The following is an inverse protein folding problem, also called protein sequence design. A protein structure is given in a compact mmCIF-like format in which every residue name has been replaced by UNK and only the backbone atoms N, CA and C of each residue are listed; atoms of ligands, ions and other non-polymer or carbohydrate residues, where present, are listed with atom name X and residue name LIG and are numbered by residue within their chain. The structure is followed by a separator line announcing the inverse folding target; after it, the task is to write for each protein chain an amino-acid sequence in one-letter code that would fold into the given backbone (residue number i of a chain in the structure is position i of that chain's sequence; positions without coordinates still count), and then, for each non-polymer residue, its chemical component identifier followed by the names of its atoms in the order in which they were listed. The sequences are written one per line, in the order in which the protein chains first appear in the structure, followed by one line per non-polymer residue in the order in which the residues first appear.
data_IF_751104616833
#
_entry.id   IF_751104616833
#
_cell.length_a   1.000
_cell.length_b   1.000
_cell.length_c   1.000
_cell.angle_alpha   90.00
_cell.angle_beta   90.00
_cell.angle_gamma   90.00
#
_symmetry.space_group_name_H-M   'P 1'
#
loop_
_entity.id
_entity.type
_entity.pdbx_description
1 polymer ?
#
# COMPACT_ATOMS: atom_id res chain seq x y z
N UNK A 1 15.04 12.68 28.42
CA UNK A 1 16.77 12.76 28.30
C UNK A 1 17.01 13.82 27.13
N UNK A 2 17.94 15.00 26.99
CA UNK A 2 17.83 15.76 25.89
C UNK A 2 18.99 14.57 24.80
N UNK A 3 18.39 14.79 23.67
CA UNK A 3 18.81 14.20 22.27
C UNK A 3 20.06 15.01 22.09
N UNK A 4 20.98 14.31 21.49
CA UNK A 4 22.21 15.04 20.92
C UNK A 4 22.04 16.06 19.88
N UNK A 5 22.58 16.93 20.01
CA UNK A 5 22.57 18.15 19.06
C UNK A 5 22.75 17.70 17.77
N UNK A 6 22.44 16.69 17.48
CA UNK A 6 23.13 16.47 16.07
C UNK A 6 22.11 16.08 15.25
N UNK A 7 21.17 15.92 15.79
CA UNK A 7 19.37 15.51 15.47
C UNK A 7 18.81 16.63 14.81
N UNK A 8 18.80 18.01 15.68
CA UNK A 8 18.07 19.14 15.23
C UNK A 8 18.75 19.37 14.40
N UNK A 9 19.77 19.44 14.38
CA UNK A 9 21.21 20.32 12.91
C UNK A 9 20.99 19.14 11.69
N UNK A 10 20.57 18.06 11.79
CA UNK A 10 20.32 17.48 10.51
C UNK A 10 18.83 17.70 10.59
N UNK A 11 17.75 18.05 11.30
CA UNK A 11 16.14 18.38 10.60
C UNK A 11 16.12 19.51 9.59
N UNK A 12 17.69 20.54 10.51
CA UNK A 12 17.24 21.53 10.52
C UNK A 12 18.28 21.50 8.54
N UNK A 13 18.86 21.00 8.35
CA UNK A 13 20.21 20.66 7.39
C UNK A 13 18.99 20.07 6.59
N UNK A 14 18.30 19.16 6.82
CA UNK A 14 17.44 18.22 5.64
C UNK A 14 16.14 19.27 5.43
N UNK A 15 15.83 19.95 6.41
CA UNK A 15 14.82 21.33 5.85
C UNK A 15 15.15 22.15 4.71
N UNK A 16 16.22 22.62 4.81
CA UNK A 16 17.11 23.10 3.95
C UNK A 16 17.57 22.77 2.52
N UNK A 17 17.77 21.42 2.76
CA UNK A 17 18.18 20.39 1.28
C UNK A 17 16.52 20.51 0.46
N UNK A 18 15.66 20.09 1.11
CA UNK A 18 14.22 19.57 0.50
C UNK A 18 13.47 20.42 -0.36
N UNK A 19 13.88 21.90 0.11
CA UNK A 19 13.43 23.49 -0.32
C UNK A 19 13.83 23.80 -1.43
N UNK A 20 15.28 23.65 -1.14
CA UNK A 20 16.88 24.35 -2.10
C UNK A 20 16.83 23.09 -3.35
N UNK A 21 16.43 22.18 -3.44
CA UNK A 21 16.33 21.20 -4.32
C UNK A 21 15.12 19.92 -4.51
N UNK A 22 13.84 20.72 -4.90
CA UNK A 22 12.79 19.73 -4.95
C UNK A 22 12.99 18.98 -6.12
N UNK A 23 12.04 17.99 -5.56
CA UNK A 23 12.37 16.51 -6.46
C UNK A 23 11.12 16.83 -7.77
N UNK A 24 10.89 18.24 -8.05
CA UNK A 24 10.35 18.54 -9.30
C UNK A 24 10.92 19.82 -9.79
N UNK A 25 10.72 20.03 -11.56
CA UNK A 25 11.16 21.10 -11.80
C UNK A 25 9.50 21.39 -12.18
N UNK A 26 9.31 23.28 -12.34
CA UNK A 26 8.13 23.95 -12.76
C UNK A 26 9.00 24.35 -14.41
N UNK A 27 7.62 23.52 -15.31
CA UNK A 27 7.96 23.80 -16.77
C UNK A 27 7.43 25.72 -17.15
N UNK A 28 8.09 26.49 -16.97
CA UNK A 28 7.84 27.85 -17.59
C UNK A 28 7.14 28.02 -18.74
N UNK A 29 5.73 28.42 -18.51
CA UNK A 29 4.70 28.72 -19.60
C UNK A 29 4.35 27.58 -19.83
N UNK A 30 4.25 26.70 -19.47
CA UNK A 30 3.72 25.23 -19.90
C UNK A 30 3.92 24.99 -21.46
N UNK A 31 5.25 25.00 -21.25
CA UNK A 31 6.03 24.47 -22.92
C UNK A 31 5.98 23.35 -22.65
N UNK A 32 4.91 22.10 -23.12
CA UNK A 32 4.70 21.05 -22.76
C UNK A 32 6.33 20.16 -23.49
N UNK A 33 6.88 20.53 -24.58
CA UNK A 33 7.67 20.09 -25.30
C UNK A 33 9.24 20.07 -24.18
N UNK A 34 9.30 20.73 -23.06
CA UNK A 34 10.62 20.88 -22.37
C UNK A 34 9.58 19.95 -20.94
N UNK A 35 8.79 19.00 -20.63
CA UNK A 35 7.97 18.05 -20.29
C UNK A 35 8.81 16.68 -19.93
N UNK A 36 9.29 16.75 -21.07
CA UNK A 36 10.12 15.20 -21.58
C UNK A 36 11.35 15.28 -20.85
N UNK A 37 11.99 16.43 -20.35
CA UNK A 37 13.57 16.33 -20.14
C UNK A 37 13.36 16.07 -18.52
N UNK A 38 12.63 16.45 -17.55
CA UNK A 38 12.74 16.11 -16.23
C UNK A 38 11.73 15.56 -15.71
N UNK A 39 12.22 14.98 -14.66
CA UNK A 39 12.13 13.38 -14.10
C UNK A 39 10.61 13.38 -13.48
N UNK A 40 10.08 14.55 -13.12
CA UNK A 40 8.69 14.95 -12.66
C UNK A 40 8.42 16.42 -12.99
N UNK A 41 7.88 16.41 -14.13
CA UNK A 41 7.46 18.01 -14.28
C UNK A 41 6.19 18.42 -13.83
N UNK A 42 6.30 19.98 -13.41
CA UNK A 42 4.93 20.51 -12.99
C UNK A 42 4.21 21.86 -13.97
N UNK A 43 3.21 21.83 -14.45
CA UNK A 43 3.27 23.10 -15.05
C UNK A 43 2.77 24.33 -14.35
N UNK A 44 3.68 25.50 -15.03
CA UNK A 44 3.47 26.62 -14.39
C UNK A 44 2.30 27.09 -14.12
N UNK A 45 0.94 27.16 -14.61
CA UNK A 45 -0.34 27.60 -14.84
C UNK A 45 -0.63 26.24 -12.98
N UNK A 46 -0.54 25.14 -12.99
CA UNK A 46 -0.76 24.18 -12.01
C UNK A 46 -0.03 24.28 -10.30
N UNK A 47 1.22 24.88 -10.91
CA UNK A 47 1.89 25.03 -9.41
C UNK A 47 1.44 26.00 -9.18
N UNK A 48 1.11 27.50 -9.36
CA UNK A 48 0.49 28.65 -9.04
C UNK A 48 -1.13 27.98 -8.37
N UNK A 49 -1.86 27.58 -9.22
CA UNK A 49 -3.11 26.85 -8.48
C UNK A 49 -2.89 26.30 -7.32
N UNK A 50 -1.80 25.51 -7.28
CA UNK A 50 -1.57 24.57 -5.54
C UNK A 50 -0.98 25.58 -4.64
N UNK A 51 -0.35 26.42 -4.99
CA UNK A 51 0.69 27.41 -4.57
C UNK A 51 -0.71 28.46 -3.76
N UNK A 52 -1.94 28.89 -4.40
CA UNK A 52 -3.17 29.31 -4.01
C UNK A 52 -3.82 28.82 -3.11
N UNK A 53 -3.45 27.32 -3.65
CA UNK A 53 -4.54 26.41 -2.41
C UNK A 53 -4.12 26.44 -0.99
N UNK A 54 -3.01 26.02 -1.62
CA UNK A 54 -1.66 26.62 -0.47
C UNK A 54 -2.23 27.81 1.00
N UNK A 55 -1.86 28.37 0.08
CA UNK A 55 -2.16 30.16 0.95
C UNK A 55 -3.29 30.03 1.64
N UNK A 56 -4.70 29.54 0.74
CA UNK A 56 -6.11 29.57 1.15
C UNK A 56 -6.26 28.76 2.26
N UNK A 57 -5.71 27.47 2.24
CA UNK A 57 -5.54 26.94 3.82
C UNK A 57 -5.11 27.16 4.82
N UNK A 58 -4.06 28.13 4.65
CA UNK A 58 -3.24 28.27 5.58
C UNK A 58 -4.03 29.86 6.02
N UNK A 59 -4.60 30.73 5.06
CA UNK A 59 -5.54 31.43 6.01
C UNK A 59 -6.97 31.25 6.61
N UNK A 60 -7.27 29.66 6.37
CA UNK A 60 -9.14 29.43 6.54
C UNK A 60 -8.46 28.56 8.13
N UNK A 61 -7.63 28.11 7.75
CA UNK A 61 -6.98 27.35 8.98
C UNK A 61 -5.94 28.08 10.27
N UNK A 62 -5.52 29.20 10.23
CA UNK A 62 -4.96 29.77 11.11
C UNK A 62 -4.89 29.63 12.28
N UNK A 63 -6.22 29.43 13.25
CA UNK A 63 -5.69 29.44 14.72
C UNK A 63 -6.77 28.14 14.79
N UNK A 64 -7.25 27.17 13.64
CA UNK A 64 -7.55 25.72 14.62
C UNK A 64 -6.56 24.77 14.77
N UNK A 65 -7.00 24.18 15.77
CA UNK A 65 -5.97 23.16 16.38
C UNK A 65 -5.94 22.17 15.51
N UNK A 66 -4.81 21.09 15.27
CA UNK A 66 -4.95 19.57 14.67
C UNK A 66 -5.46 18.89 14.61
N UNK A 67 -6.32 18.51 16.51
CA UNK A 67 -6.84 17.26 16.91
C UNK A 67 -7.92 18.38 16.28
N UNK A 68 -8.52 19.50 15.97
CA UNK A 68 -10.08 19.88 15.65
C UNK A 68 -10.27 18.86 14.19
N UNK A 69 -8.86 19.30 13.40
CA UNK A 69 -9.04 19.28 11.90
C UNK A 69 -8.80 17.44 11.42
N UNK A 70 -8.28 17.14 12.26
CA UNK A 70 -8.11 15.81 12.48
C UNK A 70 -7.94 15.14 13.67
N UNK A 71 -9.38 14.28 14.16
CA UNK A 71 -9.80 13.95 15.04
C UNK A 71 -9.13 12.66 15.58
N UNK A 72 -8.02 12.17 16.23
CA UNK A 72 -7.49 11.47 16.66
C UNK A 72 -6.87 11.27 18.16
N UNK A 73 -5.82 10.68 18.78
CA UNK A 73 -5.01 10.33 20.23
C UNK A 73 -3.54 10.10 19.84
N UNK A 74 -2.73 10.51 20.76
CA UNK A 74 -1.47 10.56 21.17
C UNK A 74 -1.16 8.99 21.46
N UNK A 75 -0.51 8.30 21.02
CA UNK A 75 0.46 6.86 21.33
C UNK A 75 1.95 7.06 22.01
N UNK A 76 1.74 6.61 23.46
CA UNK A 76 3.05 6.57 23.90
C UNK A 76 3.54 5.56 23.36
N UNK A 77 5.15 5.73 23.14
CA UNK A 77 6.10 4.52 22.33
C UNK A 77 7.24 4.57 23.44
N UNK A 78 8.18 3.78 23.61
CA UNK A 78 9.69 3.78 24.16
C UNK A 78 10.32 5.06 23.67
N UNK A 79 10.51 5.84 22.86
CA UNK A 79 11.22 6.76 22.03
C UNK A 79 10.30 8.13 22.47
N UNK A 80 9.11 8.17 22.77
CA UNK A 80 8.20 9.07 22.63
C UNK A 80 6.94 9.18 21.85
N UNK A 81 6.23 10.12 21.80
CA UNK A 81 4.99 10.39 21.46
C UNK A 81 4.74 10.39 20.37
N UNK A 82 3.77 9.66 19.02
CA UNK A 82 3.08 10.24 18.19
C UNK A 82 1.65 10.32 18.01
N UNK A 83 1.18 11.08 17.48
CA UNK A 83 -0.23 11.33 16.81
C UNK A 83 -1.19 10.20 16.02
N UNK A 84 -1.96 9.66 16.18
CA UNK A 84 -2.57 8.73 15.38
C UNK A 84 -3.55 9.37 15.45
N UNK A 85 -4.15 9.28 13.89
CA UNK A 85 -6.08 9.59 13.37
C UNK A 85 -6.58 8.84 13.08
N UNK A 86 -7.76 8.40 13.54
CA UNK A 86 -8.48 7.26 13.35
C UNK A 86 -9.87 7.73 12.71
N UNK A 87 -10.16 6.69 11.32
CA UNK A 87 -11.47 6.91 10.78
C UNK A 87 -12.16 5.21 10.63
N UNK A 88 -13.60 5.68 10.70
CA UNK A 88 -13.98 4.26 10.27
C UNK A 88 -14.72 4.23 9.24
N UNK A 89 -14.58 3.33 8.29
CA UNK A 89 -15.68 3.21 6.91
C UNK A 89 -16.15 2.17 7.08
N UNK A 90 -17.31 2.44 5.83
CA UNK A 90 -18.88 1.61 5.41
C UNK A 90 -17.84 0.54 4.41
N UNK A 91 -16.67 -0.18 4.63
CA UNK A 91 -16.38 -0.98 3.70
C UNK A 91 -16.30 -2.52 4.07
N UNK A 92 -16.98 -3.45 4.14
CA UNK A 92 -17.14 -5.05 4.42
C UNK A 92 -16.20 -5.34 3.16
N UNK A 93 -15.44 -6.50 3.54
CA UNK A 93 -14.82 -7.46 2.90
C UNK A 93 -14.91 -8.79 2.67
N UNK A 94 -15.50 -9.09 1.83
CA UNK A 94 -15.65 -10.77 1.45
C UNK A 94 -15.23 -11.67 2.38
N UNK A 95 -16.40 -12.22 2.65
CA UNK A 95 -15.68 -13.65 3.37
C UNK A 95 -14.74 -14.18 3.38
N UNK A 96 -14.41 -15.29 3.80
CA UNK A 96 -13.20 -16.56 3.45
C UNK A 96 -13.94 -17.42 3.15
N UNK A 97 -13.48 -18.02 2.31
CA UNK A 97 -14.27 -19.69 1.56
C UNK A 97 -12.63 -20.65 1.28
N UNK A 98 -12.37 -20.46 2.13
CA UNK A 98 -11.12 -21.95 1.91
C UNK A 98 -11.69 -23.32 1.58
N UNK A 99 -12.90 -23.33 1.51
CA UNK A 99 -13.50 -24.50 0.79
C UNK A 99 -13.65 -24.39 -0.72
N UNK A 100 -14.13 -23.58 -1.19
CA UNK A 100 -14.15 -22.59 -2.63
C UNK A 100 -12.68 -22.66 -3.20
N UNK A 101 -11.83 -22.04 -2.49
CA UNK A 101 -10.58 -21.36 -2.89
C UNK A 101 -9.84 -22.95 -3.21
N UNK A 102 -9.72 -23.64 -2.31
CA UNK A 102 -8.97 -25.22 -2.50
C UNK A 102 -9.48 -26.40 -2.94
N UNK A 103 -10.57 -25.94 -3.54
CA UNK A 103 -11.25 -26.82 -4.97
C UNK A 103 -11.14 -26.25 -5.90
N UNK A 104 -11.54 -24.93 -6.52
CA UNK A 104 -10.85 -24.29 -7.36
C UNK A 104 -9.30 -24.34 -7.85
N UNK A 105 -8.63 -24.61 -6.64
CA UNK A 105 -7.04 -24.86 -6.98
C UNK A 105 -7.21 -26.50 -7.34
N UNK A 106 -7.07 -27.17 -6.89
CA UNK A 106 -6.93 -28.32 -6.98
C UNK A 106 -8.03 -29.00 -8.37
N UNK A 107 -8.72 -28.25 -8.75
CA UNK A 107 -9.12 -28.19 -10.40
C UNK A 107 -7.92 -27.39 -11.54
N UNK A 108 -6.90 -27.46 -10.97
CA UNK A 108 -5.72 -26.45 -11.96
C UNK A 108 -4.37 -27.15 -11.96
N UNK A 109 -4.41 -28.45 -12.93
CA UNK A 109 -3.37 -29.63 -12.71
C UNK A 109 -2.11 -28.72 -13.24
N UNK A 110 -2.38 -27.56 -13.31
CA UNK A 110 -0.69 -26.61 -13.84
C UNK A 110 0.23 -26.63 -12.51
N UNK A 111 -0.49 -26.73 -11.28
CA UNK A 111 0.13 -26.89 -9.57
C UNK A 111 0.74 -27.72 -9.31
N UNK A 112 0.99 -29.02 -10.37
CA UNK A 112 1.36 -30.43 -10.31
C UNK A 112 3.11 -30.35 -11.11
N UNK A 113 4.00 -30.58 -10.58
CA UNK A 113 5.20 -30.65 -10.76
C UNK A 113 5.15 -31.32 -12.24
N UNK A 114 5.71 -30.80 -13.40
CA UNK A 114 5.38 -31.41 -14.72
C UNK A 114 4.66 -31.26 -15.65
N UNK A 115 3.82 -30.54 -15.57
CA UNK A 115 2.57 -30.19 -16.14
C UNK A 115 2.04 -28.96 -16.29
N UNK A 116 2.70 -28.42 -17.60
CA UNK A 116 2.14 -27.47 -18.28
C UNK A 116 1.17 -27.09 -18.66
N UNK A 117 0.43 -26.17 -19.45
CA UNK A 117 -1.05 -25.97 -19.77
C UNK A 117 -1.00 -27.04 -20.87
N UNK A 118 -0.64 -27.16 -21.60
CA UNK A 118 -0.28 -28.08 -22.85
C UNK A 118 -0.95 -29.26 -22.38
N UNK A 119 -0.33 -29.91 -21.21
CA UNK A 119 -0.22 -30.88 -20.86
C UNK A 119 -1.47 -31.30 -19.55
N UNK A 120 -1.55 -30.09 -19.28
CA UNK A 120 -2.90 -29.88 -18.26
C UNK A 120 -4.74 -30.47 -19.49
N UNK A 121 -3.97 -29.57 -20.25
CA UNK A 121 -5.15 -29.85 -21.47
C UNK A 121 -5.29 -31.31 -22.11
N UNK A 122 -3.85 -32.36 -22.03
CA UNK A 122 -4.17 -33.36 -23.04
C UNK A 122 -4.84 -34.39 -22.05
N UNK A 123 -4.23 -33.96 -20.63
CA UNK A 123 -5.10 -34.57 -19.77
C UNK A 123 -6.39 -34.43 -19.02
N UNK A 124 -7.00 -33.22 -19.30
CA UNK A 124 -8.42 -32.92 -18.62
C UNK A 124 -8.99 -33.65 -20.28
N UNK A 125 -8.60 -33.58 -21.17
CA UNK A 125 -9.20 -34.47 -22.25
C UNK A 125 -9.77 -36.01 -22.45
N UNK A 126 -8.37 -36.86 -21.23
CA UNK A 126 -8.07 -38.21 -21.35
C UNK A 126 -9.01 -38.34 -19.51
N UNK A 127 -10.13 -37.15 -19.28
CA UNK A 127 -11.10 -37.66 -17.93
C UNK A 127 -10.20 -36.88 -16.68
N UNK A 128 -8.83 -36.54 -16.90
CA UNK A 128 -8.15 -36.19 -15.82
C UNK A 128 -8.62 -34.48 -15.31
N UNK A 129 -9.57 -34.40 -14.58
CA UNK A 129 -10.07 -32.76 -14.18
C UNK A 129 -9.75 -32.16 -13.10
N UNK A 130 -9.13 -32.78 -12.11
CA UNK A 130 -8.57 -32.45 -10.67
C UNK A 130 -7.43 -33.23 -10.23
N UNK A 131 -6.84 -32.39 -9.65
CA UNK A 131 -5.15 -33.34 -8.97
C UNK A 131 -5.39 -34.84 -8.68
N UNK A 132 -6.38 -35.06 -7.78
CA UNK A 132 -6.67 -36.38 -7.08
C UNK A 132 -6.89 -37.04 -8.29
N UNK A 133 -7.42 -36.66 -9.38
CA UNK A 133 -7.58 -37.65 -11.01
C UNK A 133 -6.17 -38.49 -10.92
N UNK A 134 -4.92 -37.74 -10.33
CA UNK A 134 -3.39 -37.85 -11.15
C UNK A 134 -2.94 -38.87 -9.99
N UNK A 135 -3.55 -39.54 -8.92
CA UNK A 135 -3.17 -39.97 -7.75
C UNK A 135 -2.64 -41.36 -8.34
N UNK A 136 -3.56 -41.76 -9.47
CA UNK A 136 -3.15 -43.49 -9.60
C UNK A 136 -2.33 -43.17 -10.96
N UNK A 137 -2.00 -42.00 -11.27
CA UNK A 137 -1.26 -42.11 -12.79
C UNK A 137 0.18 -42.24 -12.42
N UNK A 138 0.95 -43.04 -13.73
CA UNK A 138 2.55 -43.59 -13.57
C UNK A 138 3.09 -42.31 -13.44
N UNK A 139 3.18 -41.11 -14.19
CA UNK A 139 3.98 -40.15 -14.25
C UNK A 139 3.84 -39.14 -12.98
N UNK A 140 2.37 -38.99 -12.92
CA UNK A 140 2.10 -37.33 -12.17
C UNK A 140 1.55 -37.91 -10.69
N UNK A 141 1.54 -39.31 -10.60
CA UNK A 141 1.01 -39.74 -9.34
C UNK A 141 1.76 -39.27 -7.75
N UNK A 142 2.71 -39.42 -7.56
CA UNK A 142 3.86 -38.47 -6.71
C UNK A 142 3.48 -37.23 -6.81
N UNK A 143 4.57 -36.20 -7.84
CA UNK A 143 3.76 -34.63 -7.73
C UNK A 143 2.52 -34.07 -7.12
N UNK A 144 1.37 -34.97 -7.88
CA UNK A 144 0.17 -34.63 -7.36
C UNK A 144 -0.20 -35.17 -5.41
N UNK A 145 0.32 -36.08 -5.28
CA UNK A 145 0.34 -36.07 -3.55
C UNK A 145 1.00 -35.12 -3.13
N UNK A 146 1.65 -34.51 -3.98
CA UNK A 146 3.12 -33.60 -2.71
C UNK A 146 2.04 -32.22 -3.45
N UNK A 147 1.54 -32.23 -4.30
CA UNK A 147 0.80 -30.86 -4.25
C UNK A 147 -0.58 -30.74 -3.26
N UNK A 148 -1.16 -32.00 -3.67
CA UNK A 148 -2.20 -32.07 -2.57
C UNK A 148 -2.24 -31.86 -1.21
N UNK A 149 -0.96 -32.31 -0.74
CA UNK A 149 -0.88 -32.60 0.80
C UNK A 149 -0.59 -30.90 1.19
N UNK A 150 0.08 -29.77 0.13
CA UNK A 150 -0.04 -28.73 0.93
C UNK A 150 -1.54 -27.96 0.75
N UNK A 151 -2.27 -28.14 -1.06
CA UNK A 151 -3.30 -27.72 -0.87
C UNK A 151 -4.76 -28.05 0.25
N UNK A 152 -4.33 -29.03 0.81
CA UNK A 152 -5.38 -29.80 1.78
C UNK A 152 -4.87 -29.28 2.96
N UNK A 153 -3.60 -29.46 3.53
CA UNK A 153 -2.82 -29.59 4.85
C UNK A 153 -2.04 -28.25 5.16
N UNK A 154 -1.68 -27.58 3.91
CA UNK A 154 -1.00 -26.43 4.22
C UNK A 154 -1.34 -25.39 4.51
N UNK A 155 -0.87 -24.40 5.50
CA UNK A 155 -1.34 -22.81 5.55
C UNK A 155 -1.23 -22.12 4.24
N UNK A 156 -2.09 -21.41 4.32
CA UNK A 156 -2.50 -20.22 3.19
C UNK A 156 -1.34 -19.55 2.83
N UNK A 157 0.15 -19.63 3.29
CA UNK A 157 1.27 -18.97 3.42
C UNK A 157 1.78 -20.21 1.79
N UNK A 158 1.80 -20.72 2.30
CA UNK A 158 2.38 -22.59 1.70
C UNK A 158 1.60 -22.68 0.16
N UNK A 159 0.13 -22.76 0.49
CA UNK A 159 -0.41 -22.48 -0.53
C UNK A 159 -0.29 -21.31 -1.83
N UNK A 160 -0.07 -20.19 -1.09
CA UNK A 160 0.18 -19.05 -2.08
C UNK A 160 1.83 -19.76 -2.51
N UNK A 161 2.38 -19.84 -2.00
CA UNK A 161 3.90 -20.09 -2.47
C UNK A 161 3.65 -21.57 -3.32
N UNK A 162 2.86 -22.28 -3.50
CA UNK A 162 2.72 -23.44 -4.34
C UNK A 162 2.31 -23.01 -5.67
N UNK A 163 1.49 -22.11 -5.63
CA UNK A 163 0.68 -21.60 -6.97
C UNK A 163 2.15 -20.50 -7.43
N UNK A 164 2.54 -19.37 -6.90
CA UNK A 164 3.32 -18.44 -7.41
C UNK A 164 4.80 -19.03 -7.73
N UNK A 165 4.87 -20.56 -6.99
CA UNK A 165 5.81 -21.14 -8.13
C UNK A 165 5.90 -21.50 -9.24
N UNK A 166 4.13 -21.71 -9.80
CA UNK A 166 4.26 -21.91 -11.19
C UNK A 166 3.56 -20.99 -12.10
N UNK A 167 2.94 -20.08 -11.02
CA UNK A 167 2.04 -18.61 -12.12
C UNK A 167 2.97 -17.09 -11.44
N UNK A 168 2.97 -16.27 -11.91
CA UNK A 168 3.38 -14.88 -11.64
C UNK A 168 2.48 -14.31 -10.20
N UNK A 169 2.97 -13.79 -9.66
CA UNK A 169 2.38 -12.76 -8.71
C UNK A 169 1.15 -12.25 -9.21
N UNK A 170 1.11 -11.52 -10.46
CA UNK A 170 -0.03 -11.26 -10.48
C UNK A 170 -1.20 -11.68 -11.40
N UNK A 171 -1.02 -13.22 -11.32
CA UNK A 171 -1.88 -14.38 -11.69
C UNK A 171 -3.32 -14.37 -10.69
N UNK A 172 -4.28 -14.44 -11.67
CA UNK A 172 -5.65 -14.54 -10.38
C UNK A 172 -5.62 -15.79 -9.54
N UNK A 173 -5.15 -16.67 -9.67
CA UNK A 173 -5.19 -17.61 -8.78
C UNK A 173 -4.14 -17.49 -7.62
N UNK A 174 -2.89 -16.49 -7.71
CA UNK A 174 -2.40 -16.26 -6.59
C UNK A 174 -3.10 -15.29 -5.79
N UNK A 175 -4.13 -14.22 -6.44
CA UNK A 175 -4.98 -13.43 -5.35
C UNK A 175 -5.77 -14.27 -4.90
N UNK A 176 -6.31 -15.32 -5.40
CA UNK A 176 -7.64 -16.25 -4.59
C UNK A 176 -7.11 -16.84 -3.99
N UNK A 177 -5.88 -17.41 -3.48
CA UNK A 177 -5.87 -17.60 -2.39
C UNK A 177 -5.79 -16.74 -1.27
N UNK A 178 -6.03 -15.43 -1.27
CA UNK A 178 -6.41 -14.74 -0.19
C UNK A 178 -7.46 -15.06 0.24
N UNK A 179 -8.27 -15.81 -0.38
CA UNK A 179 -9.53 -16.23 0.21
C UNK A 179 -9.45 -17.31 1.51
N UNK A 180 -8.24 -18.44 1.30
CA UNK A 180 -7.51 -18.86 2.77
C UNK A 180 -7.50 -18.30 4.12
N UNK A 181 -7.37 -16.62 4.06
CA UNK A 181 -7.29 -16.16 5.23
C UNK A 181 -8.50 -15.41 5.71
N UNK A 182 -8.52 -15.13 7.13
CA UNK A 182 -9.83 -14.20 7.68
C UNK A 182 -9.52 -13.04 7.71
N UNK A 183 -11.13 -12.18 7.36
CA UNK A 183 -10.80 -10.73 6.97
C UNK A 183 -10.05 -9.54 8.12
N UNK A 184 -9.91 -9.99 9.70
CA UNK A 184 -9.10 -9.38 10.18
C UNK A 184 -8.12 -9.51 10.28
N UNK A 185 -7.27 -10.72 9.36
CA UNK A 185 -5.73 -11.16 9.15
C UNK A 185 -5.61 -9.90 8.18
N UNK A 186 -6.25 -9.16 6.88
CA UNK A 186 -5.21 -7.94 6.29
C UNK A 186 -5.33 -7.29 6.75
N UNK A 187 -3.65 -6.16 6.55
CA UNK A 187 -3.25 -4.97 6.89
C UNK A 187 -3.59 -4.44 5.57
N UNK A 188 -3.43 -3.09 5.34
CA UNK A 188 -3.74 -2.58 4.13
C UNK A 188 -2.55 -1.62 4.59
N UNK A 189 -1.53 -0.46 4.21
CA UNK A 189 -0.69 0.09 4.03
C UNK A 189 -0.06 0.83 2.71
N UNK A 190 0.12 2.50 3.46
CA UNK A 190 0.06 3.01 2.35
C UNK A 190 1.62 4.21 3.40
N UNK A 191 2.02 4.44 2.95
CA UNK A 191 2.89 5.94 3.11
C UNK A 191 2.93 7.17 2.70
N UNK A 192 3.40 8.03 2.85
CA UNK A 192 3.33 9.86 2.54
C UNK A 192 5.09 10.06 3.13
N UNK A 193 5.67 10.11 2.44
CA UNK A 193 7.08 10.58 2.48
C UNK A 193 7.43 12.29 1.94
N UNK A 194 8.78 12.29 2.35
CA UNK A 194 9.16 13.68 2.02
C UNK A 194 10.02 13.84 0.54
N UNK A 195 9.88 12.59 0.21
CA UNK A 195 10.27 12.54 -1.25
C UNK A 195 11.11 11.13 -1.93
N UNK A 196 12.39 11.15 -2.28
CA UNK A 196 12.27 9.80 -2.99
C UNK A 196 13.46 9.58 -2.00
N UNK A 197 13.54 7.96 -1.81
CA UNK A 197 14.67 7.25 -0.81
C UNK A 197 15.05 8.65 0.13
N UNK A 198 15.18 7.90 1.28
CA UNK A 198 16.34 8.39 2.28
C UNK A 198 15.48 9.63 3.33
N UNK A 199 14.36 9.98 3.00
CA UNK A 199 13.86 10.90 3.31
C UNK A 199 13.07 10.48 4.60
N UNK A 200 12.68 10.81 5.57
CA UNK A 200 11.65 10.67 6.68
C UNK A 200 10.18 10.69 6.19
N UNK A 201 10.02 9.91 6.97
CA UNK A 201 8.16 8.89 6.54
C UNK A 201 7.61 10.18 7.44
N UNK A 202 6.52 10.98 7.24
CA UNK A 202 5.70 12.28 7.41
C UNK A 202 3.82 11.06 7.95
N UNK A 203 3.86 10.67 7.26
CA UNK A 203 2.58 9.91 7.34
C UNK A 203 2.65 8.17 7.44
N UNK A 204 2.53 7.53 8.51
CA UNK A 204 2.32 5.95 8.11
C UNK A 204 0.56 5.51 7.94
N UNK A 205 0.26 5.43 6.96
CA UNK A 205 -0.98 5.01 6.77
C UNK A 205 -1.72 3.59 7.04
N UNK A 206 -2.07 3.06 7.72
CA UNK A 206 -2.49 1.78 8.11
C UNK A 206 -4.06 1.43 8.20
N UNK A 207 -4.52 0.22 7.20
CA UNK A 207 -6.25 -0.18 7.90
C UNK A 207 -6.53 -1.57 7.80
N UNK A 208 -7.26 -1.34 8.30
CA UNK A 208 -7.48 -3.36 9.50
C UNK A 208 -9.27 -3.00 8.99
N UNK A 209 -9.71 -4.73 9.46
CA UNK A 209 -10.86 -5.02 9.38
C UNK A 209 -11.59 -5.13 10.81
N UNK A 210 -12.22 -4.01 11.39
CA UNK A 210 -13.29 -4.57 12.59
C UNK A 210 -14.44 -5.04 12.19
N UNK A 211 -14.82 -6.40 12.41
CA UNK A 211 -16.54 -6.63 11.81
C UNK A 211 -16.64 -6.37 11.06
N UNK A 212 -17.89 -5.77 10.24
CA UNK A 212 -17.99 -4.84 9.20
C UNK A 212 -17.43 -3.60 8.69
N UNK A 213 -16.58 -2.61 9.02
CA UNK A 213 -15.87 -1.71 9.07
C UNK A 213 -14.68 -2.25 8.50
N UNK A 214 -14.13 -0.47 7.58
CA UNK A 214 -12.44 -0.99 7.43
C UNK A 214 -12.14 0.25 8.96
N UNK A 215 -10.99 0.37 9.40
CA UNK A 215 -10.88 1.45 10.47
C UNK A 215 -9.15 1.51 9.68
N UNK A 216 -8.97 3.04 9.41
CA UNK A 216 -7.84 3.65 8.90
C UNK A 216 -7.54 4.18 10.67
N UNK A 217 -5.83 4.03 10.53
CA UNK A 217 -4.85 4.47 11.38
C UNK A 217 -4.11 5.22 10.42
N UNK A 218 -3.50 6.96 11.04
CA UNK A 218 -2.57 6.98 9.94
C UNK A 218 -1.58 8.15 11.24
N UNK A 219 -0.46 7.16 11.00
CA UNK A 219 0.28 7.41 12.29
C UNK A 219 1.11 9.28 11.75
N UNK A 220 0.58 10.17 12.09
CA UNK A 220 0.91 11.58 11.52
C UNK A 220 2.67 11.84 12.28
N UNK A 221 3.43 12.34 11.81
CA UNK A 221 4.96 12.95 12.89
C UNK A 221 4.55 14.18 12.84
N UNK A 222 4.58 14.95 13.62
CA UNK A 222 4.20 16.19 13.55
C UNK A 222 5.33 16.93 14.00
N UNK A 223 6.43 16.58 14.40
CA UNK A 223 7.98 17.15 14.57
C UNK A 223 8.45 15.60 13.65
N UNK A 224 10.35 15.92 13.27
CA UNK A 224 11.25 15.41 12.73
C UNK A 224 11.25 14.24 14.05
N UNK A 225 11.37 14.47 15.49
CA UNK A 225 11.44 13.69 16.65
C UNK A 225 10.33 12.70 16.36
N UNK A 226 8.99 12.95 16.05
CA UNK A 226 8.11 11.61 16.36
C UNK A 226 8.20 10.71 15.26
N UNK A 227 8.78 10.15 13.99
CA UNK A 227 9.73 9.11 12.81
C UNK A 227 9.45 8.18 14.01
N UNK A 228 10.32 8.27 14.81
CA UNK A 228 10.73 6.79 15.16
C UNK A 228 9.61 6.30 16.14
N UNK A 229 9.05 7.15 16.90
CA UNK A 229 7.56 7.30 17.72
C UNK A 229 6.76 6.55 16.79
N UNK A 230 6.40 6.78 15.56
CA UNK A 230 5.73 6.51 13.88
C UNK A 230 6.00 5.12 14.05
N UNK A 231 7.03 5.06 13.49
CA UNK A 231 7.40 3.57 13.57
C UNK A 231 7.35 2.84 14.09
N UNK A 232 7.65 2.48 15.52
CA UNK A 232 7.69 1.93 16.29
C UNK A 232 5.96 1.78 16.85
N UNK A 233 4.93 2.74 16.58
CA UNK A 233 3.56 2.54 16.84
C UNK A 233 3.20 1.60 15.54
N UNK A 234 3.83 1.48 14.44
CA UNK A 234 3.43 0.14 13.53
C UNK A 234 3.89 -1.12 14.05
N UNK A 235 4.41 -1.11 15.20
CA UNK A 235 5.28 -2.54 15.28
C UNK A 235 4.44 -3.92 15.15
N UNK A 236 3.39 -3.55 16.21
CA UNK A 236 2.66 -4.45 16.61
C UNK A 236 1.46 -4.98 15.63
N UNK A 237 1.03 -4.08 14.61
CA UNK A 237 0.18 -3.77 13.55
C UNK A 237 0.82 -4.68 12.19
N UNK A 238 2.23 -4.01 12.26
CA UNK A 238 3.26 -5.37 10.82
C UNK A 238 3.72 -7.05 11.36
N UNK A 239 2.86 -7.12 13.12
CA UNK A 239 3.51 -8.54 13.09
C UNK A 239 2.97 -9.44 11.73
N UNK A 240 3.54 -11.13 11.97
CA UNK A 240 3.74 -11.56 11.30
C UNK A 240 2.48 -12.66 10.88
N UNK A 241 1.72 -12.44 11.54
CA UNK A 241 0.52 -12.97 11.63
C UNK A 241 -1.08 -12.26 10.44
N UNK A 242 -0.34 -11.05 10.38
CA UNK A 242 -1.40 -9.95 9.52
C UNK A 242 -0.67 -10.67 7.74
N UNK A 243 -1.47 -10.29 6.94
CA UNK A 243 -1.32 -10.13 5.16
C UNK A 243 -1.19 -8.88 4.74
N UNK A 244 -0.19 -8.43 4.36
CA UNK A 244 -0.13 -7.18 3.29
C UNK A 244 -0.71 -6.96 2.46
N UNK A 245 -1.60 -5.93 2.18
CA UNK A 245 -2.24 -5.33 1.10
C UNK A 245 -1.69 -3.96 0.79
N UNK A 246 -0.88 -3.85 -0.41
CA UNK A 246 -0.74 -2.69 -1.17
C UNK A 246 -0.77 -2.29 -2.41
N UNK A 247 -0.44 -0.76 -2.72
CA UNK A 247 -0.63 -0.69 -3.91
C UNK A 247 1.51 -0.21 -4.32
N UNK A 248 1.28 -1.31 -5.27
CA UNK A 248 3.30 -1.16 -5.21
C UNK A 248 3.90 -1.23 -4.53
N UNK A 249 3.15 -0.99 -3.14
CA UNK A 249 4.27 -1.37 -1.65
C UNK A 249 5.20 -2.03 -1.84
N UNK A 250 4.93 -3.35 -2.49
CA UNK A 250 6.25 -4.24 -2.60
C UNK A 250 7.75 -4.02 -3.34
N UNK A 251 7.04 -2.86 -4.00
CA UNK A 251 8.50 -1.93 -4.83
C UNK A 251 9.27 -0.83 -4.27
N UNK A 252 7.63 -0.10 -3.27
CA UNK A 252 8.69 1.06 -2.82
C UNK A 252 8.16 1.08 -1.23
N UNK A 253 6.91 0.40 -0.84
CA UNK A 253 6.31 1.13 0.59
C UNK A 253 7.10 0.17 1.98
N UNK A 254 7.17 -1.08 1.17
CA UNK A 254 8.25 -2.06 2.21
C UNK A 254 9.44 -2.01 2.25
N UNK A 255 9.91 -1.89 1.20
CA UNK A 255 11.63 -1.41 1.30
C UNK A 255 11.88 -0.37 2.15
N UNK A 256 10.98 1.12 2.08
CA UNK A 256 11.39 2.27 2.51
C UNK A 256 11.00 2.07 4.12
N UNK A 257 9.87 1.55 4.05
CA UNK A 257 9.55 0.96 5.98
C UNK A 257 10.86 0.76 6.08
N UNK A 258 11.42 -1.01 6.13
CA UNK A 258 12.66 -1.51 6.41
C UNK A 258 13.92 -0.63 6.16
N UNK A 259 13.73 0.09 5.62
CA UNK A 259 15.05 0.95 5.41
C UNK A 259 15.25 2.50 6.43
N UNK A 260 13.82 2.47 6.83
CA UNK A 260 13.75 3.89 8.37
C UNK A 260 14.02 3.13 9.48
N UNK A 261 13.18 1.64 9.14
CA UNK A 261 13.62 0.97 10.62
C UNK A 261 14.88 1.15 11.00
N UNK A 262 15.70 0.24 10.21
CA UNK A 262 17.18 -0.09 10.01
C UNK A 262 18.11 1.56 10.50
N UNK A 263 17.39 2.23 10.16
CA UNK A 263 18.28 3.67 10.04
C UNK A 263 18.50 4.04 11.36
N UNK A 264 17.58 3.40 12.40
CA UNK A 264 17.03 3.72 14.11
C UNK A 264 17.73 2.60 14.69
N UNK A 265 18.27 2.07 14.00
CA UNK A 265 18.63 0.27 14.43
C UNK A 265 17.92 -0.60 14.85
N UNK A 266 16.32 -0.39 14.47
CA UNK A 266 15.37 -1.48 14.64
C UNK A 266 15.00 -2.54 13.75
N UNK A 267 14.48 -3.48 13.86
CA UNK A 267 14.20 -4.67 12.39
C UNK A 267 12.36 -4.25 12.68
N UNK A 268 12.24 -4.05 11.43
CA UNK A 268 10.87 -4.12 11.17
C UNK A 268 10.18 -4.69 11.19
N UNK A 269 10.62 -6.44 11.24
CA UNK A 269 9.99 -7.06 11.14
C UNK A 269 9.16 -7.75 10.23
N UNK A 270 8.78 -7.57 9.06
CA UNK A 270 8.24 -7.78 7.53
C UNK A 270 8.60 -8.93 6.96
N UNK A 271 7.90 -9.84 7.22
CA UNK A 271 8.16 -11.09 6.61
C UNK A 271 6.88 -11.44 5.91
N UNK A 272 5.71 -11.04 6.52
CA UNK A 272 4.24 -10.89 5.49
C UNK A 272 3.86 -11.41 4.70
N UNK A 273 3.33 -12.17 4.19
CA UNK A 273 1.95 -12.42 3.19
C UNK A 273 1.57 -11.59 2.48
N UNK A 274 2.38 -11.24 1.40
CA UNK A 274 1.75 -9.69 0.56
C UNK A 274 1.35 -9.85 -0.95
N UNK A 275 0.15 -9.20 -0.84
CA UNK A 275 -0.65 -8.66 -1.89
C UNK A 275 -0.73 -7.62 -2.83
N UNK A 276 0.27 -7.63 -3.69
CA UNK A 276 0.69 -6.42 -4.18
C UNK A 276 -0.17 -6.25 -5.33
N UNK A 277 -1.78 -4.74 -5.34
CA UNK A 277 -2.59 -5.34 -6.34
C UNK A 277 -2.26 -4.15 -7.66
N UNK A 278 -1.07 -3.59 -7.29
CA UNK A 278 -0.62 -2.85 -9.02
C UNK A 278 -0.22 -4.33 -9.90
N UNK A 279 0.16 -4.97 -10.01
CA UNK A 279 0.39 -6.35 -10.84
C UNK A 279 -0.85 -6.90 -10.84
N UNK A 280 -1.67 -7.25 -10.77
CA UNK A 280 -2.95 -7.78 -10.68
C UNK A 280 -4.06 -6.56 -11.86
N UNK A 281 -4.15 -5.57 -10.93
CA UNK A 281 -4.80 -4.64 -11.93
C UNK A 281 -3.95 -4.24 -12.82
N UNK A 282 -2.81 -3.55 -13.63
CA UNK A 282 -1.73 -3.95 -14.91
C UNK A 282 -2.44 -5.21 -15.95
N UNK A 283 -2.40 -6.75 -14.91
CA UNK A 283 -3.07 -7.73 -15.93
C UNK A 283 -4.36 -7.19 -16.27
N UNK A 284 -4.94 -6.74 -15.22
CA UNK A 284 -6.82 -6.54 -16.04
C UNK A 284 -6.81 -5.56 -17.09
N UNK A 285 -6.84 -4.26 -16.37
CA UNK A 285 -6.83 -2.79 -16.88
C UNK A 285 -6.01 -2.09 -18.01
N UNK A 286 -4.77 -2.83 -18.06
CA UNK A 286 -3.81 -1.62 -18.45
C UNK A 286 -3.66 -1.25 -20.19
N UNK A 287 -5.00 -2.07 -20.76
CA UNK A 287 -5.57 -1.99 -22.24
C UNK A 287 -6.71 -1.75 -22.14
N UNK A 288 -7.36 -1.32 -21.42
CA UNK A 288 -8.94 -0.50 -20.66
C UNK A 288 -8.73 0.86 -20.39
N UNK A 289 -8.04 1.23 -19.74
CA UNK A 289 -7.46 2.69 -19.11
C UNK A 289 -6.75 2.98 -19.46
N UNK A 290 -6.21 4.35 -19.62
CA UNK A 290 -5.17 5.21 -19.49
C UNK A 290 -4.44 4.85 -19.24
N UNK A 291 -4.23 4.67 -17.90
CA UNK A 291 -3.00 3.65 -16.83
C UNK A 291 -3.59 3.37 -15.84
N UNK A 292 -2.68 2.43 -15.33
CA UNK A 292 -3.58 1.65 -13.64
C UNK A 292 -2.61 2.56 -12.00
N UNK A 293 -2.54 4.17 -12.37
CA UNK A 293 -2.37 4.45 -11.03
C UNK A 293 -3.58 4.57 -10.67
N UNK A 294 -3.73 4.40 -9.24
CA UNK A 294 -4.55 4.10 -8.23
C UNK A 294 -5.64 5.22 -8.29
N UNK A 295 -5.31 6.69 -8.79
CA UNK A 295 -6.60 7.55 -9.01
C UNK A 295 -7.16 7.38 -10.06
N UNK A 296 -6.53 6.63 -11.58
CA UNK A 296 -7.29 6.28 -12.78
C UNK A 296 -8.33 5.11 -12.29
N UNK A 297 -7.78 4.13 -11.66
CA UNK A 297 -8.42 3.24 -10.68
C UNK A 297 -9.99 3.91 -10.24
N UNK A 298 -9.73 4.75 -9.44
CA UNK A 298 -10.74 4.95 -8.72
C UNK A 298 -11.75 5.81 -9.49
N UNK A 299 -11.11 6.72 -10.61
CA UNK A 299 -12.19 7.45 -11.44
C UNK A 299 -12.76 6.07 -11.89
N UNK A 300 -12.15 5.42 -12.78
CA UNK A 300 -13.20 4.16 -13.98
C UNK A 300 -13.74 3.16 -13.05
N UNK A 301 -13.25 2.67 -11.63
CA UNK A 301 -14.45 1.45 -11.15
C UNK A 301 -15.04 2.41 -10.45
N UNK A 302 -14.61 3.51 -9.27
CA UNK A 302 -15.39 3.54 -8.47
C UNK A 302 -16.14 4.97 -8.33
N UNK A 303 -16.01 5.63 -9.45
CA UNK A 303 -16.46 6.84 -9.73
C UNK A 303 -15.88 7.65 -8.96
N UNK A 304 -15.07 7.93 -8.30
CA UNK A 304 -14.60 8.83 -7.47
C UNK A 304 -13.45 9.95 -8.45
N UNK A 305 -13.41 11.27 -7.85
CA UNK A 305 -12.71 12.01 -8.64
C UNK A 305 -12.76 12.91 -7.34
N UNK A 306 -10.97 13.17 -7.86
CA UNK A 306 -10.10 13.80 -6.60
C UNK A 306 -10.25 15.18 -7.02
N UNK A 307 -11.05 16.20 -5.78
CA UNK A 307 -10.94 17.46 -6.54
C UNK A 307 -9.95 18.39 -5.99
N UNK A 308 -9.09 18.09 -5.17
CA UNK A 308 -8.00 18.94 -4.35
C UNK A 308 -6.66 17.75 -4.46
N UNK A 309 -6.60 17.62 -5.07
CA UNK A 309 -5.32 16.51 -5.34
C UNK A 309 -4.05 17.25 -5.07
N UNK A 310 -2.81 17.28 -4.35
CA UNK A 310 -1.71 17.72 -4.06
C UNK A 310 -1.19 16.63 -4.80
N UNK A 311 -0.04 16.96 -5.84
CA UNK A 311 1.16 15.93 -6.38
C UNK A 311 1.46 15.85 -5.21
N UNK A 312 1.98 14.04 -5.52
CA UNK A 312 2.72 13.62 -4.48
C UNK A 312 4.20 14.47 -3.89
N UNK A 313 4.86 14.49 -5.47
CA UNK A 313 5.82 15.36 -5.36
C UNK A 313 6.01 16.68 -4.58
N UNK A 314 4.74 17.69 -4.44
CA UNK A 314 4.76 18.75 -3.49
C UNK A 314 4.08 18.15 -2.24
N UNK A 315 3.86 17.13 -1.64
CA UNK A 315 3.41 17.21 -0.46
C UNK A 315 4.56 17.58 0.20
N UNK A 316 5.83 17.57 -0.06
CA UNK A 316 7.29 18.14 1.22
C UNK A 316 7.16 19.57 0.87
N UNK A 317 6.49 20.69 0.36
CA UNK A 317 6.20 21.93 0.67
C UNK A 317 4.90 22.36 1.50
N UNK A 318 3.86 21.37 1.44
CA UNK A 318 3.19 21.44 2.30
C UNK A 318 3.09 20.80 3.59
N UNK A 319 4.21 20.23 4.06
CA UNK A 319 3.98 19.43 5.38
C UNK A 319 5.49 20.93 6.01
N UNK A 320 6.53 21.18 5.35
CA UNK A 320 6.94 22.09 5.51
C UNK A 320 6.50 23.22 5.96
N UNK A 321 5.18 24.08 4.88
CA UNK A 321 4.50 24.44 5.46
C UNK A 321 3.49 24.46 7.02
N UNK A 322 3.64 23.07 7.05
CA UNK A 322 3.02 23.22 8.85
C UNK A 322 3.91 22.83 9.53
N UNK A 323 5.35 22.72 9.58
CA UNK A 323 5.90 22.76 10.32
C UNK A 323 6.75 24.03 10.79
N UNK A 324 7.28 24.98 9.72
CA UNK A 324 7.17 26.68 9.99
C UNK A 324 6.25 27.59 10.32
N UNK A 325 4.75 26.73 10.03
CA UNK A 325 3.80 27.87 10.65
C UNK A 325 2.77 27.56 11.95
N UNK A 326 3.21 25.73 12.30
CA UNK A 326 2.67 25.34 12.64
C UNK A 326 1.01 25.29 12.87
N UNK A 327 0.47 25.58 11.30
CA UNK A 327 -0.80 26.00 11.20
C UNK A 327 -1.46 24.54 10.14
N UNK A 328 -1.91 23.58 11.02
CA UNK A 328 -2.30 22.10 9.96
C UNK A 328 -2.72 22.38 8.98
N UNK A 329 -3.73 23.43 8.46
CA UNK A 329 -4.04 23.44 7.10
C UNK A 329 -3.16 22.54 5.97
N UNK A 330 -2.62 22.94 5.98
CA UNK A 330 -1.27 22.27 4.84
C UNK A 330 -1.51 20.96 4.95
N UNK A 331 -1.50 20.24 5.86
CA UNK A 331 -1.77 18.73 5.82
C UNK A 331 -3.03 18.15 5.96
N UNK A 332 -4.05 19.10 5.75
CA UNK A 332 -5.13 18.45 4.76
C UNK A 332 -4.96 17.46 3.30
N UNK A 333 -4.59 18.17 2.51
CA UNK A 333 -4.44 17.00 1.13
C UNK A 333 -3.99 16.01 1.39
N UNK A 334 -2.73 16.16 2.36
CA UNK A 334 -2.17 15.08 3.13
C UNK A 334 -2.93 13.76 3.52
N UNK A 335 -3.51 14.40 4.65
CA UNK A 335 -4.29 13.17 5.42
C UNK A 335 -4.99 12.90 4.84
N UNK A 336 -5.85 13.25 3.56
CA UNK A 336 -7.03 12.79 2.96
C UNK A 336 -6.86 11.86 1.90
N UNK A 337 -5.51 12.20 0.84
CA UNK A 337 -4.71 11.57 -0.22
C UNK A 337 -4.67 9.91 1.08
N UNK A 338 -3.52 9.96 1.44
CA UNK A 338 -3.50 8.83 1.97
C UNK A 338 -4.36 8.12 2.98
N UNK A 339 -5.75 8.72 3.19
CA UNK A 339 -6.60 7.97 3.79
C UNK A 339 -7.21 7.58 2.65
N UNK A 340 -7.37 8.32 1.32
CA UNK A 340 -8.32 7.92 0.31
C UNK A 340 -7.88 6.67 -0.24
N UNK A 341 -6.29 6.58 -0.29
CA UNK A 341 -5.76 5.51 -1.13
C UNK A 341 -6.00 4.55 -0.31
N UNK A 342 -5.97 4.71 1.13
CA UNK A 342 -5.94 2.98 1.76
C UNK A 342 -7.61 2.87 2.13
N UNK A 343 -8.76 3.54 1.68
CA UNK A 343 -9.96 3.20 1.35
C UNK A 343 -10.02 2.66 0.08
N UNK A 344 -9.26 2.77 -0.82
CA UNK A 344 -9.40 2.87 -2.32
C UNK A 344 -8.50 1.29 -2.40
N UNK A 345 -7.61 1.25 -1.67
CA UNK A 345 -7.16 -0.22 -1.99
C UNK A 345 -7.42 -1.32 -1.41
N UNK A 346 -8.53 -0.92 -0.19
CA UNK A 346 -9.32 -2.07 0.25
C UNK A 346 -10.74 -2.26 -0.97
N UNK A 347 -11.22 -1.20 -1.41
CA UNK A 347 -12.46 -1.09 -1.90
C UNK A 347 -11.71 -2.02 -3.44
N UNK A 348 -10.77 -2.06 -3.97
CA UNK A 348 -10.19 -2.67 -5.32
C UNK A 348 -10.13 -4.27 -4.30
N UNK A 349 -9.32 -4.53 -3.68
CA UNK A 349 -9.20 -5.68 -2.83
C UNK A 349 -10.70 -6.42 -2.72
N UNK A 350 -11.90 -5.97 -2.39
CA UNK A 350 -12.80 -6.23 -2.39
C UNK A 350 -13.18 -6.73 -3.69
N UNK A 351 -12.81 -5.85 -4.69
CA UNK A 351 -13.39 -6.01 -5.97
C UNK A 351 -12.86 -7.40 -6.77
N UNK A 352 -11.35 -7.62 -6.59
CA UNK A 352 -10.57 -8.57 -7.27
C UNK A 352 -11.43 -10.09 -6.07
N UNK A 353 -11.50 -10.00 -4.98
CA UNK A 353 -12.32 -10.97 -3.75
C UNK A 353 -13.21 -11.84 -4.58
N UNK A 354 -14.33 -10.76 -5.44
CA UNK A 354 -15.71 -11.39 -5.36
C UNK A 354 -15.52 -12.10 -6.43
N UNK A 355 -14.79 -11.70 -7.67
CA UNK A 355 -14.81 -12.20 -8.81
C UNK A 355 -14.05 -13.30 -8.74
N UNK A 356 -13.06 -13.42 -8.14
CA UNK A 356 -12.37 -14.82 -7.97
C UNK A 356 -12.83 -16.53 -7.30
#
# INVERSE_FOLDING_TARGET
MTMPLAFETASRLWRDRVMEAPDYSVIKNDRHFMAGISGSPVLESEYREIQRFKHMLLQRYRDTPLEVLFPGYTIETAEGPVYCITRRHGIRLPKSDPVRVRRQLEADLTLVFGIGKQKERDLKRKGYRTIPDLLQHRRFGEPARAALRVLREGTAAEVLSLVSRWHPVSDPRCLSTAGLYREGQFLFLDLETLGLSQRPVILIGLAFVEGDRLVTCQYLVRCMEEELPALLATKDCLSREKVLVTYNGRSFDVPYLVERYAMYGEDCGIHNPHYDLLHPSRRRWRDSFPDCRLSTLEQELFSIHRQEDVPSMMVPEFYEAFLTTQNPGPLIPVVEHNCQDLVSLARLFCLFREES
#
